data_IF_927220157128
#
_entry.id   IF_927220157128
#
_cell.length_a   1.000
_cell.length_b   1.000
_cell.length_c   1.000
_cell.angle_alpha   90.00
_cell.angle_beta   90.00
_cell.angle_gamma   90.00
#
_symmetry.space_group_name_H-M   'P 1'
#
loop_
_entity.id
_entity.type
_entity.pdbx_description
1 polymer ?
#
# COMPACT_ATOMS: atom_id res chain seq x y z
N UNK A 1 -0.05 -10.19 -14.31
CA UNK A 1 -1.05 -9.24 -13.85
C UNK A 1 -2.05 -8.70 -15.26
N UNK A 2 -3.47 -8.44 -14.88
CA UNK A 2 -4.16 -8.32 -15.98
C UNK A 2 -4.35 -6.74 -16.07
N UNK A 3 -3.70 -6.22 -15.27
CA UNK A 3 -3.14 -4.16 -15.38
C UNK A 3 -2.82 -4.04 -16.81
N UNK A 4 -1.48 -4.62 -16.97
CA UNK A 4 -0.60 -4.32 -18.18
C UNK A 4 -1.43 -3.65 -19.68
N UNK A 5 -2.69 -4.50 -19.75
CA UNK A 5 -3.49 -4.30 -21.10
C UNK A 5 -4.26 -2.95 -21.70
N UNK A 6 -4.80 -2.30 -20.24
CA UNK A 6 -5.72 -1.10 -20.04
C UNK A 6 -5.14 -0.06 -18.70
N UNK A 7 -3.67 0.59 -18.73
CA UNK A 7 -3.82 1.48 -17.88
C UNK A 7 -4.72 2.93 -17.50
N UNK A 8 -5.35 2.86 -18.76
CA UNK A 8 -6.34 4.22 -19.40
C UNK A 8 -7.61 4.43 -18.90
N UNK A 9 -7.86 3.09 -18.31
CA UNK A 9 -9.37 3.00 -18.14
C UNK A 9 -9.80 2.75 -17.07
N UNK A 10 -8.65 2.60 -16.12
CA UNK A 10 -8.64 2.22 -14.82
C UNK A 10 -9.25 3.63 -13.63
N UNK A 11 -10.30 3.21 -12.59
CA UNK A 11 -10.71 4.71 -11.94
C UNK A 11 -9.45 4.85 -10.72
N UNK A 12 -8.98 5.91 -10.96
CA UNK A 12 -8.23 6.40 -10.04
C UNK A 12 -7.98 6.24 -8.52
N UNK A 13 -9.00 5.73 -7.85
CA UNK A 13 -9.15 5.23 -6.30
C UNK A 13 -8.50 3.57 -6.53
N UNK A 14 -8.89 3.05 -8.08
CA UNK A 14 -8.20 1.89 -7.98
C UNK A 14 -6.78 1.64 -8.21
N UNK A 15 -6.40 2.74 -8.99
CA UNK A 15 -4.68 2.56 -8.97
C UNK A 15 -3.85 3.34 -7.90
N UNK A 16 -4.24 3.90 -6.98
CA UNK A 16 -4.00 4.47 -5.62
C UNK A 16 -3.78 3.61 -4.93
N UNK A 17 -5.05 2.72 -4.68
CA UNK A 17 -4.90 1.20 -3.98
C UNK A 17 -3.72 0.38 -3.86
N UNK A 18 -3.78 -0.33 -5.91
CA UNK A 18 -2.61 -1.12 -6.28
C UNK A 18 -1.37 -0.63 -5.93
N UNK A 19 -1.22 0.94 -6.10
CA UNK A 19 0.25 1.85 -6.06
C UNK A 19 0.69 1.21 -4.10
N UNK A 20 -0.27 1.76 -3.47
CA UNK A 20 -0.21 1.64 -2.18
C UNK A 20 -0.23 0.38 -1.83
N UNK A 21 -0.88 -0.41 -2.09
CA UNK A 21 -0.91 -1.76 -1.49
C UNK A 21 0.84 -2.48 -1.75
N UNK A 22 1.37 -2.20 -3.31
CA UNK A 22 2.76 -2.67 -3.87
C UNK A 22 4.19 -1.97 -2.94
N UNK A 23 3.42 -0.59 -2.84
CA UNK A 23 4.58 -0.25 -1.97
C UNK A 23 5.06 -0.87 -0.43
N UNK A 24 3.79 -0.65 0.38
CA UNK A 24 4.01 -1.92 1.39
C UNK A 24 4.53 -3.16 1.25
N UNK A 25 4.51 -3.57 0.16
CA UNK A 25 5.03 -5.00 0.26
C UNK A 25 6.59 -5.09 -0.08
N UNK A 26 6.92 -3.92 -1.16
CA UNK A 26 8.21 -3.75 -1.57
C UNK A 26 8.86 -2.60 0.07
N UNK A 27 8.46 -1.83 0.67
CA UNK A 27 8.57 -1.36 1.99
C UNK A 27 9.45 -2.37 3.07
N UNK A 28 8.31 -3.21 3.02
CA UNK A 28 8.15 -4.20 3.90
C UNK A 28 8.12 -5.90 4.29
N UNK A 29 7.95 -6.48 2.41
CA UNK A 29 7.85 -7.60 2.39
C UNK A 29 6.53 -8.47 2.99
N UNK A 30 5.39 -7.42 3.56
CA UNK A 30 4.07 -7.89 3.67
C UNK A 30 3.26 -6.72 3.91
N UNK A 31 2.06 -6.86 3.94
CA UNK A 31 0.27 -5.46 3.89
C UNK A 31 0.62 -5.34 5.30
N UNK A 32 1.02 -4.25 5.93
CA UNK A 32 0.21 -3.28 6.89
C UNK A 32 -1.41 -2.79 6.80
N UNK A 33 -2.13 -3.28 7.65
CA UNK A 33 -3.48 -2.82 7.14
C UNK A 33 -3.74 -0.74 7.63
N UNK A 34 -2.82 -0.72 8.66
CA UNK A 34 -2.56 0.92 8.87
C UNK A 34 -1.76 1.56 7.76
N UNK A 35 -0.65 0.94 7.47
CA UNK A 35 0.49 1.57 6.09
C UNK A 35 -0.49 1.43 5.25
N UNK A 36 -1.10 0.55 4.85
CA UNK A 36 -1.69 0.55 3.38
C UNK A 36 -3.35 1.61 3.34
N UNK A 37 -3.89 1.80 4.93
CA UNK A 37 -4.74 2.94 4.90
C UNK A 37 -4.34 4.51 4.41
N UNK A 38 -3.47 4.48 5.20
CA UNK A 38 -2.72 5.75 5.35
C UNK A 38 -1.95 6.29 3.65
N UNK A 39 -1.14 5.33 3.58
CA UNK A 39 -0.72 5.61 1.66
C UNK A 39 -1.97 5.83 1.01
N UNK A 40 -2.89 4.72 0.87
CA UNK A 40 -3.85 4.91 0.17
C UNK A 40 -4.46 6.07 0.26
N UNK A 41 -4.99 6.80 1.66
CA UNK A 41 -5.67 8.09 1.70
C UNK A 41 -4.79 9.18 1.79
N UNK A 42 -3.49 8.71 1.92
CA UNK A 42 -2.72 10.13 0.97
C UNK A 42 -3.20 10.49 0.02
N UNK A 43 -2.81 8.88 -1.10
CA UNK A 43 -2.91 9.64 -2.88
C UNK A 43 -4.38 9.87 -2.70
N UNK A 44 -5.87 9.57 -2.23
CA UNK A 44 -6.60 9.67 -2.86
C UNK A 44 -6.84 10.93 -2.24
N UNK A 45 -6.24 11.83 -1.79
CA UNK A 45 -7.03 12.94 -0.64
C UNK A 45 -8.17 13.09 0.17
N UNK A 46 -8.06 12.05 0.71
CA UNK A 46 -9.12 11.65 1.72
C UNK A 46 -8.77 11.38 3.42
N UNK A 47 -7.25 11.79 3.51
CA UNK A 47 -6.75 11.14 4.79
C UNK A 47 -7.97 12.00 6.07
N UNK A 48 -8.40 13.24 5.85
CA UNK A 48 -9.08 13.83 7.05
C UNK A 48 -10.59 13.87 6.84
N UNK A 49 -10.57 12.87 6.12
CA UNK A 49 -12.41 12.73 5.99
C UNK A 49 -12.72 11.42 7.07
N UNK A 50 -11.71 10.65 7.67
CA UNK A 50 -11.82 9.64 8.65
C UNK A 50 -11.20 10.14 9.69
N UNK A 51 -10.64 11.84 10.02
CA UNK A 51 -10.16 12.04 11.77
C UNK A 51 -11.01 12.50 12.87
N UNK A 52 -12.34 12.30 12.12
CA UNK A 52 -13.20 11.94 13.55
C UNK A 52 -13.30 10.60 14.30
N UNK A 53 -13.33 9.24 13.18
CA UNK A 53 -13.27 7.66 13.73
C UNK A 53 -12.52 7.35 14.25
N UNK A 54 -11.56 7.94 13.83
CA UNK A 54 -9.47 7.56 13.79
C UNK A 54 -8.85 7.16 15.37
N UNK A 55 -9.41 8.06 16.42
CA UNK A 55 -8.94 8.50 17.71
C UNK A 55 -9.79 7.59 18.04
N UNK A 56 -11.65 7.01 18.36
CA UNK A 56 -12.14 5.81 18.41
C UNK A 56 -11.79 4.55 17.91
N UNK A 57 -11.25 4.42 16.96
CA UNK A 57 -10.30 2.86 16.25
C UNK A 57 -8.89 2.74 16.64
N UNK A 58 -7.80 3.77 17.16
CA UNK A 58 -6.68 3.74 17.54
C UNK A 58 -7.28 2.93 19.63
N UNK A 59 -7.98 3.63 20.43
CA UNK A 59 -8.42 3.53 21.28
C UNK A 59 -8.83 1.80 21.47
N UNK A 60 -9.79 1.65 20.69
CA UNK A 60 -9.96 0.23 20.82
C UNK A 60 -8.77 -1.00 19.65
N UNK A 61 -7.89 -0.77 20.11
CA UNK A 61 -6.55 -1.61 19.52
C UNK A 61 -7.14 -2.05 18.31
N UNK A 62 -7.86 -1.39 17.22
CA UNK A 62 -7.99 -2.09 15.77
C UNK A 62 -7.24 -1.92 14.61
N UNK A 63 -6.11 -0.83 15.11
CA UNK A 63 -5.17 -0.42 14.53
C UNK A 63 -4.03 -0.94 14.65
N UNK A 64 -3.10 -1.93 14.26
CA UNK A 64 -2.56 -2.26 14.70
C UNK A 64 -1.24 -1.50 14.15
N UNK A 65 -1.04 -0.38 15.01
CA UNK A 65 0.16 0.33 14.68
C UNK A 65 1.96 -0.38 14.19
N UNK A 66 1.89 -1.34 14.53
CA UNK A 66 2.97 -1.76 14.40
C UNK A 66 3.35 -2.17 12.48
N UNK A 67 4.44 -1.96 11.79
CA UNK A 67 4.90 -1.81 10.54
C UNK A 67 6.02 -3.04 10.60
N UNK A 68 5.77 -4.21 11.73
CA UNK A 68 7.03 -5.42 11.39
C UNK A 68 7.30 -5.54 9.52
N UNK A 69 8.43 -5.52 9.50
CA UNK A 69 8.82 -6.38 7.57
C UNK A 69 9.49 -7.27 8.30
N UNK A 70 9.05 -8.80 6.86
CA UNK A 70 9.68 -10.21 7.41
C UNK A 70 11.32 -9.76 7.22
N UNK A 71 11.78 -10.73 7.64
CA UNK A 71 13.07 -11.34 7.56
C UNK A 71 13.69 -10.61 6.12
N UNK A 72 13.33 -11.63 5.39
CA UNK A 72 13.27 -11.63 3.26
C UNK A 72 13.00 -10.19 2.76
N UNK A 73 13.01 -9.22 3.71
CA UNK A 73 12.49 -7.98 2.93
C UNK A 73 13.47 -7.71 1.60
N UNK A 74 14.80 -7.88 1.45
CA UNK A 74 15.76 -7.29 0.62
C UNK A 74 15.01 -8.70 -0.42
N UNK A 75 15.21 -9.43 -0.30
CA UNK A 75 14.56 -10.06 -1.61
C UNK A 75 13.31 -10.05 -2.58
N UNK A 76 12.37 -9.74 -1.32
CA UNK A 76 11.27 -8.85 -2.05
C UNK A 76 11.82 -7.79 -2.97
N UNK A 77 12.78 -6.86 -2.42
CA UNK A 77 13.09 -5.26 -2.84
C UNK A 77 13.86 -5.77 -4.18
N UNK A 78 14.34 -7.35 -4.33
CA UNK A 78 15.02 -8.16 -5.30
C UNK A 78 14.49 -8.56 -6.77
N UNK A 79 13.20 -9.11 -6.19
CA UNK A 79 12.29 -9.52 -7.66
C UNK A 79 11.79 -8.27 -7.90
N UNK A 80 11.48 -7.39 -7.12
CA UNK A 80 10.91 -5.71 -7.59
C UNK A 80 12.05 -5.52 -8.38
N UNK A 81 12.61 -4.82 -8.35
CA UNK A 81 14.01 -4.79 -9.23
C UNK A 81 14.44 -5.37 -10.67
N UNK A 82 14.22 -6.32 -10.30
CA UNK A 82 14.31 -7.75 -11.31
C UNK A 82 13.01 -7.38 -12.48
N UNK A 83 11.72 -6.80 -12.23
CA UNK A 83 10.33 -6.74 -12.89
C UNK A 83 10.43 -5.12 -13.22
N UNK A 84 11.19 -4.36 -12.86
CA UNK A 84 11.45 -2.89 -13.89
C UNK A 84 12.52 -3.18 -14.65
N UNK A 85 13.35 -4.19 -14.59
CA UNK A 85 14.97 -3.97 -15.08
C UNK A 85 13.99 -4.70 -16.53
N UNK A 86 13.36 -5.92 -16.73
CA UNK A 86 12.33 -6.55 -17.73
C UNK A 86 11.63 -5.83 -18.52
N UNK A 87 10.69 -4.69 -17.91
CA UNK A 87 10.00 -3.88 -18.32
C UNK A 87 10.84 -2.83 -18.93
N UNK A 88 11.28 -2.83 -18.86
CA UNK A 88 12.55 -1.51 -19.64
C UNK A 88 12.99 -1.50 -20.64
#
# INVERSE_FOLDING_TARGET
MAVAKQPDTLPRNLMAFHRSFLDQIRAHGRISELGLMVSYKLRTGSLFQDATAAPGMVTRGKLHLGAPSISGVEEVRAIFKACEEEER
#
